data_IF_720465625313
#
_entry.id   IF_720465625313
#
_cell.length_a   1.000
_cell.length_b   1.000
_cell.length_c   1.000
_cell.angle_alpha   90.00
_cell.angle_beta   90.00
_cell.angle_gamma   90.00
#
_symmetry.space_group_name_H-M   'P 1'
#
loop_
_entity.id
_entity.type
_entity.pdbx_description
1 polymer ?
#
# COMPACT_ATOMS: atom_id res chain seq x y z
N UNK A 1 -7.94 -8.91 5.73
CA UNK A 1 -7.27 -10.07 5.45
C UNK A 1 -6.48 -9.24 4.52
N UNK A 2 -5.02 -9.73 4.46
CA UNK A 2 -3.78 -9.32 3.37
C UNK A 2 -4.22 -10.13 1.59
N UNK A 3 -4.58 -9.11 0.76
CA UNK A 3 -4.91 -9.32 -0.84
C UNK A 3 -3.63 -9.47 -1.59
N UNK A 4 -3.33 -10.01 -2.82
CA UNK A 4 -2.23 -9.64 -3.50
C UNK A 4 -2.71 -8.82 -4.79
N UNK A 5 -1.98 -7.24 -4.66
CA UNK A 5 -1.89 -6.67 -5.80
C UNK A 5 -2.50 -6.73 -6.83
N UNK A 6 -1.86 -7.82 -7.43
CA UNK A 6 -2.15 -8.35 -8.67
C UNK A 6 -3.52 -8.45 -8.69
N UNK A 7 -4.22 -8.84 -7.98
CA UNK A 7 -5.76 -9.07 -7.89
C UNK A 7 -6.86 -7.93 -8.10
N UNK A 8 -5.96 -6.57 -7.81
CA UNK A 8 -6.91 -5.68 -7.60
C UNK A 8 -6.59 -4.92 -9.26
N UNK A 9 -7.96 -4.44 -9.78
CA UNK A 9 -8.33 -3.66 -10.79
C UNK A 9 -7.04 -2.47 -10.91
N UNK A 10 -6.35 -2.44 -11.67
CA UNK A 10 -5.16 -1.32 -12.16
C UNK A 10 -5.48 -0.13 -11.49
N UNK A 11 -6.76 0.75 -11.59
CA UNK A 11 -6.91 1.91 -10.97
C UNK A 11 -7.17 1.77 -9.88
N UNK A 12 -8.30 1.17 -8.99
CA UNK A 12 -7.98 0.77 -7.82
C UNK A 12 -6.39 1.28 -7.17
N UNK A 13 -5.55 -0.07 -7.29
CA UNK A 13 -4.50 0.08 -7.23
C UNK A 13 -3.96 0.95 -7.46
N UNK A 14 -3.73 1.95 -8.45
CA UNK A 14 -3.32 3.11 -8.52
C UNK A 14 -3.64 4.03 -7.14
N UNK A 15 -4.97 4.17 -7.37
CA UNK A 15 -5.81 5.52 -6.08
C UNK A 15 -4.82 4.63 -5.02
N UNK A 16 -5.00 3.56 -4.11
CA UNK A 16 -4.48 2.80 -3.10
C UNK A 16 -3.25 3.16 -2.64
N UNK A 17 -2.35 3.42 -4.18
CA UNK A 17 -1.15 3.79 -3.95
C UNK A 17 -0.62 5.50 -3.59
N UNK A 18 -1.36 5.86 -4.43
CA UNK A 18 -1.63 7.58 -4.47
C UNK A 18 -2.04 7.98 -3.08
N UNK A 19 -3.18 7.31 -2.37
CA UNK A 19 -3.60 7.58 -0.76
C UNK A 19 -2.39 7.35 -0.20
N UNK A 20 -1.90 6.59 -0.23
CA UNK A 20 -0.49 6.19 0.53
C UNK A 20 0.45 7.10 0.95
N UNK A 21 1.13 7.39 -0.72
CA UNK A 21 1.44 8.02 -0.47
C UNK A 21 1.69 10.04 -0.35
N UNK A 22 0.73 10.54 0.25
CA UNK A 22 0.05 11.40 -0.18
C UNK A 22 -0.32 11.39 1.69
N UNK A 23 -0.54 10.84 2.37
CA UNK A 23 -1.14 10.82 3.58
C UNK A 23 -0.62 11.50 4.03
N UNK A 24 -0.50 11.92 5.39
CA UNK A 24 -0.21 12.80 6.25
C UNK A 24 0.91 11.84 7.10
N UNK A 25 2.30 12.52 7.37
CA UNK A 25 3.11 11.13 7.85
C UNK A 25 4.09 10.41 6.71
N UNK A 26 3.69 10.72 5.35
CA UNK A 26 4.88 9.86 4.58
C UNK A 26 5.70 11.62 4.22
N UNK A 27 5.25 12.24 4.47
CA UNK A 27 6.08 13.82 3.85
C UNK A 27 7.16 14.81 5.15
N UNK A 28 8.04 13.54 5.43
CA UNK A 28 8.42 14.12 6.27
C UNK A 28 9.92 15.42 5.73
N UNK A 29 9.53 16.59 4.75
CA UNK A 29 9.71 17.04 3.83
C UNK A 29 10.51 16.16 2.82
N UNK A 30 9.92 14.78 2.35
CA UNK A 30 10.12 14.39 0.97
C UNK A 30 10.20 15.19 -0.16
N UNK A 31 10.85 16.00 -0.87
CA UNK A 31 10.29 16.74 -1.90
C UNK A 31 10.39 15.76 -3.38
N UNK A 32 10.17 14.18 -2.84
CA UNK A 32 10.35 13.54 -4.21
C UNK A 32 9.09 13.76 -4.86
N UNK A 33 8.82 13.55 -6.38
CA UNK A 33 7.56 14.10 -7.10
C UNK A 33 6.71 12.60 -6.98
N UNK A 34 5.63 12.99 -6.77
CA UNK A 34 4.57 12.18 -7.03
C UNK A 34 4.67 11.05 -7.39
N UNK A 35 4.91 11.27 -8.73
CA UNK A 35 5.13 9.76 -10.07
C UNK A 35 6.25 8.96 -9.26
N UNK A 36 7.57 9.50 -9.17
CA UNK A 36 8.85 8.63 -8.81
C UNK A 36 8.24 7.90 -7.20
N UNK A 37 7.12 8.43 -6.19
CA UNK A 37 6.95 8.08 -5.03
C UNK A 37 5.96 6.68 -5.23
N UNK A 38 5.15 6.78 -6.06
CA UNK A 38 4.07 5.62 -6.43
C UNK A 38 4.89 4.53 -7.43
N UNK A 39 6.02 4.93 -8.03
CA UNK A 39 7.18 4.02 -8.74
C UNK A 39 8.05 3.02 -7.38
N UNK A 40 8.08 3.55 -6.15
CA UNK A 40 8.93 3.22 -5.20
C UNK A 40 7.17 2.84 -4.69
N UNK A 41 6.47 2.64 -4.37
CA UNK A 41 5.17 1.85 -3.33
C UNK A 41 5.32 0.80 -4.65
N UNK A 42 5.05 0.28 -5.72
CA UNK A 42 4.85 -0.41 -6.47
C UNK A 42 6.16 -1.37 -6.55
N UNK A 43 7.55 -1.14 -6.70
CA UNK A 43 8.04 -1.96 -6.30
C UNK A 43 8.05 -2.64 -5.11
N UNK A 44 7.66 -1.60 -3.86
CA UNK A 44 7.55 -2.01 -2.61
C UNK A 44 6.64 -3.12 -2.50
N UNK A 45 5.34 -3.20 -3.30
CA UNK A 45 4.39 -4.37 -3.47
C UNK A 45 5.43 -5.78 -4.18
N UNK A 46 5.73 -5.40 -5.34
CA UNK A 46 7.10 -6.69 -6.01
C UNK A 46 7.24 -7.06 -4.93
N UNK A 47 8.14 -6.81 -4.24
CA UNK A 47 9.23 -7.28 -3.07
C UNK A 47 8.68 -7.64 -1.93
N UNK A 48 7.11 -7.45 -1.81
CA UNK A 48 6.47 -7.82 -0.34
C UNK A 48 6.75 -7.26 0.76
N UNK A 49 7.48 -5.85 0.65
CA UNK A 49 7.48 -5.21 1.35
C UNK A 49 6.91 -4.26 1.70
N UNK A 50 6.04 -4.23 1.35
CA UNK A 50 4.65 -3.33 0.97
C UNK A 50 3.11 -4.77 0.46
N UNK A 51 2.20 -4.49 1.51
CA UNK A 51 1.27 -5.47 1.17
C UNK A 51 -0.30 -4.66 1.48
N UNK A 52 -1.54 -4.97 0.56
CA UNK A 52 -2.78 -4.66 0.26
C UNK A 52 -3.61 -5.40 1.63
N UNK A 53 -3.88 -4.32 2.71
CA UNK A 53 -5.41 -4.97 3.67
C UNK A 53 -6.57 -4.82 3.35
N UNK A 54 -7.10 -5.69 3.13
CA UNK A 54 -8.81 -5.96 3.06
C UNK A 54 -9.29 -5.53 4.57
N UNK A 55 -10.23 -4.79 4.60
CA UNK A 55 -11.11 -5.03 5.65
C UNK A 55 -12.71 -5.55 4.92
N UNK A 56 -13.21 -6.40 5.55
CA UNK A 56 -14.58 -6.94 5.30
C UNK A 56 -15.24 -6.30 6.20
N UNK A 57 -15.38 -6.04 6.82
CA UNK A 57 -16.42 -5.08 7.57
C UNK A 57 -16.76 -4.01 7.08
N UNK A 58 -15.72 -3.30 6.57
CA UNK A 58 -15.84 -1.84 5.82
C UNK A 58 -16.03 -1.81 4.32
N UNK A 59 -15.82 -2.98 3.76
CA UNK A 59 -15.19 -3.45 2.39
C UNK A 59 -14.36 -2.64 1.64
N UNK A 60 -13.18 -2.34 2.57
CA UNK A 60 -12.38 -1.32 2.02
C UNK A 60 -10.78 -1.93 1.81
N UNK A 61 -10.25 -1.60 0.99
CA UNK A 61 -8.49 -1.44 0.73
C UNK A 61 -7.64 -0.66 1.32
N UNK A 62 -6.66 -1.00 2.19
CA UNK A 62 -5.97 -0.51 2.26
C UNK A 62 -4.14 -0.26 2.01
N UNK A 63 -3.38 0.13 1.49
CA UNK A 63 -2.14 -0.22 1.50
C UNK A 63 -1.22 0.10 2.80
N UNK A 64 -0.40 -0.76 3.06
CA UNK A 64 0.49 -0.45 4.70
C UNK A 64 1.71 -1.48 3.89
N UNK A 65 3.21 -0.70 5.04
CA UNK A 65 3.98 -1.61 4.95
C UNK A 65 4.05 -2.77 5.93
N UNK A 66 4.65 -3.88 5.21
CA UNK A 66 4.82 -5.16 5.94
C UNK A 66 5.06 -4.87 7.62
N UNK A 67 6.18 -4.25 7.45
CA UNK A 67 6.61 -3.72 9.00
C UNK A 67 5.48 -2.72 10.04
N UNK A 68 4.44 -2.50 9.32
CA UNK A 68 3.62 -1.75 10.22
C UNK A 68 1.98 -2.74 10.61
N UNK A 69 1.66 -3.56 9.88
CA UNK A 69 1.18 -4.65 9.62
C UNK A 69 1.33 -5.89 10.72
N UNK A 70 0.32 -6.25 11.85
CA UNK A 70 0.22 -6.96 12.77
C UNK A 70 1.38 -8.05 12.46
N UNK A 71 1.95 -8.84 13.17
CA UNK A 71 2.71 -10.24 12.47
C UNK A 71 1.64 -11.09 12.05
N UNK A 72 0.56 -11.09 13.39
CA UNK A 72 -0.25 -11.89 13.33
C UNK A 72 -0.97 -12.34 11.74
N UNK A 73 -1.34 -10.96 11.07
CA UNK A 73 -2.40 -11.18 9.48
C UNK A 73 -0.97 -11.56 8.72
N UNK A 74 0.51 -11.66 9.03
CA UNK A 74 1.50 -12.06 8.00
C UNK A 74 1.88 -13.44 7.84
N UNK A 75 1.28 -13.94 9.12
CA UNK A 75 1.05 -15.47 9.11
C UNK A 75 0.13 -16.61 8.85
N UNK A 76 -0.04 -16.04 7.40
CA UNK A 76 -1.14 -16.86 6.62
C UNK A 76 -0.58 -18.41 6.08
#
# INVERSE_FOLDING_TARGET
MLIPHDQLEPDTLTRLIEDFVTRDGTDNGDETPLPTRVERVRRALDKGEAVIVFDADHQQCQLALKRDVPKEWLLD
#
